data_IF_081929167846
#
_entry.id   IF_081929167846
#
_cell.length_a   1.000
_cell.length_b   1.000
_cell.length_c   1.000
_cell.angle_alpha   90.00
_cell.angle_beta   90.00
_cell.angle_gamma   90.00
#
_symmetry.space_group_name_H-M   'P 1'
#
loop_
_entity.id
_entity.type
_entity.pdbx_description
1 polymer ?
#
# COMPACT_ATOMS: atom_id res chain seq x y z
N UNK A 1 -10.31 4.11 7.40
CA UNK A 1 -9.54 4.27 6.47
C UNK A 1 -7.95 5.16 7.07
N UNK A 2 -8.05 5.93 7.76
CA UNK A 2 -6.90 6.65 8.56
C UNK A 2 -5.85 5.92 9.26
N UNK A 3 -6.37 4.81 10.09
CA UNK A 3 -6.01 3.70 10.41
C UNK A 3 -5.16 2.66 9.55
N UNK A 4 -5.85 2.64 8.25
CA UNK A 4 -4.81 1.83 7.50
C UNK A 4 -3.72 2.65 6.70
N UNK A 5 -4.24 3.96 6.24
CA UNK A 5 -3.38 5.15 5.80
C UNK A 5 -1.74 5.14 6.60
N UNK A 6 -2.18 5.53 8.23
CA UNK A 6 -0.85 5.10 9.37
C UNK A 6 -0.22 3.85 9.13
N UNK A 7 -0.90 2.32 8.99
CA UNK A 7 0.10 1.27 8.56
C UNK A 7 0.55 1.75 7.32
N UNK A 8 -0.07 1.49 6.80
CA UNK A 8 0.97 1.89 5.15
C UNK A 8 2.18 2.54 5.40
N UNK A 9 1.68 4.38 5.97
CA UNK A 9 2.82 4.92 6.26
C UNK A 9 4.10 4.05 6.88
N UNK A 10 4.14 3.81 7.65
CA UNK A 10 4.77 3.13 9.04
C UNK A 10 5.43 1.69 8.36
N UNK A 11 4.27 1.06 7.20
CA UNK A 11 5.29 -0.02 6.43
C UNK A 11 6.26 0.66 5.36
N UNK A 12 5.81 1.94 4.96
CA UNK A 12 7.26 2.66 3.46
C UNK A 12 8.15 3.18 4.68
N UNK A 13 8.16 3.54 5.54
CA UNK A 13 9.51 3.96 6.50
C UNK A 13 9.88 2.36 6.77
N UNK A 14 9.37 1.91 7.31
CA UNK A 14 9.95 -0.27 8.04
C UNK A 14 11.05 0.09 6.53
N UNK A 15 10.31 -0.02 5.10
CA UNK A 15 10.81 -0.23 4.16
C UNK A 15 12.28 0.16 3.74
N UNK A 16 11.82 1.44 4.08
CA UNK A 16 13.10 2.91 4.00
C UNK A 16 13.71 1.94 4.64
N UNK A 17 13.58 1.99 6.04
CA UNK A 17 14.68 1.91 6.90
C UNK A 17 15.85 0.57 7.18
N UNK A 18 14.55 -0.40 6.69
CA UNK A 18 15.26 -2.06 6.87
C UNK A 18 15.85 -2.45 5.49
N UNK A 19 15.32 -1.91 4.27
CA UNK A 19 15.92 -3.15 2.86
C UNK A 19 17.06 -3.11 2.97
N UNK A 20 17.85 -2.37 3.27
CA UNK A 20 19.67 -2.79 2.98
C UNK A 20 19.99 -3.90 4.86
N UNK A 21 19.18 -3.59 5.16
CA UNK A 21 19.30 -5.01 6.69
C UNK A 21 19.87 -6.03 6.38
N UNK A 22 20.69 -6.66 6.80
CA UNK A 22 21.51 -8.11 6.83
C UNK A 22 20.49 -8.42 7.44
N UNK A 23 19.59 -8.74 8.64
CA UNK A 23 18.69 -9.25 9.50
C UNK A 23 17.33 -9.28 8.46
N UNK A 24 17.38 -10.96 7.84
CA UNK A 24 16.39 -11.13 7.22
C UNK A 24 15.10 -11.28 8.48
N UNK A 25 15.49 -11.83 9.45
CA UNK A 25 13.93 -11.84 9.87
C UNK A 25 13.25 -10.48 10.06
N UNK A 26 14.47 -9.29 10.33
CA UNK A 26 14.24 -7.50 10.60
C UNK A 26 12.52 -8.10 8.97
N UNK A 27 13.45 -8.46 8.34
CA UNK A 27 12.83 -7.81 6.09
C UNK A 27 11.71 -9.01 6.91
N UNK A 28 12.04 -9.93 7.01
CA UNK A 28 10.30 -10.74 6.51
C UNK A 28 9.33 -10.61 7.31
N UNK A 29 9.60 -10.03 9.13
CA UNK A 29 9.10 -9.25 9.36
C UNK A 29 7.60 -8.16 8.92
N UNK A 30 8.99 -7.21 7.85
CA UNK A 30 8.19 -5.96 7.44
C UNK A 30 7.39 -6.21 6.42
N UNK A 31 8.05 -7.57 5.88
CA UNK A 31 7.20 -8.23 4.60
C UNK A 31 5.74 -8.69 4.89
N UNK A 32 5.64 -9.64 6.00
CA UNK A 32 4.12 -10.60 6.53
C UNK A 32 3.23 -8.72 6.89
N UNK A 33 3.79 -8.01 7.59
CA UNK A 33 3.29 -6.84 7.97
C UNK A 33 2.31 -6.12 6.73
N UNK A 34 3.19 -6.02 5.32
CA UNK A 34 2.74 -5.49 4.29
C UNK A 34 1.48 -7.01 3.89
N UNK A 35 1.73 -7.58 4.26
CA UNK A 35 0.63 -8.94 3.60
C UNK A 35 -0.69 -8.84 4.52
N UNK A 36 -0.55 -8.57 6.20
CA UNK A 36 -1.48 -8.33 6.90
C UNK A 36 -2.25 -7.44 6.71
N UNK A 37 -1.96 -6.33 6.06
CA UNK A 37 -2.54 -4.62 5.59
C UNK A 37 -3.26 -4.51 4.63
N UNK A 38 -3.03 -5.85 3.40
CA UNK A 38 -3.43 -6.02 2.16
C UNK A 38 -4.09 -6.74 2.57
N UNK A 39 -4.33 -8.12 3.28
CA UNK A 39 -5.55 -9.17 3.58
C UNK A 39 -6.60 -8.45 4.26
N UNK A 40 -6.24 -7.30 5.42
CA UNK A 40 -7.12 -6.57 5.85
C UNK A 40 -8.00 -5.71 5.14
N UNK A 41 -7.53 -4.52 4.51
CA UNK A 41 -7.85 -3.80 3.49
C UNK A 41 -8.69 -4.52 2.57
N UNK A 42 -8.32 -5.40 1.42
CA UNK A 42 -9.31 -6.62 1.19
C UNK A 42 -10.71 -6.88 1.61
N UNK A 43 -10.62 -7.43 2.57
CA UNK A 43 -11.31 -7.78 3.55
C UNK A 43 -12.75 -6.64 3.69
N UNK A 44 -12.27 -5.26 4.04
CA UNK A 44 -12.75 -4.45 4.40
C UNK A 44 -13.28 -4.13 2.89
N UNK A 45 -12.59 -3.78 2.06
CA UNK A 45 -13.13 -3.35 0.77
C UNK A 45 -14.48 -3.93 -0.19
N UNK A 46 -13.89 -5.87 0.29
CA UNK A 46 -15.25 -6.44 -0.12
C UNK A 46 -16.63 -6.42 0.84
N UNK A 47 -16.51 -6.07 2.10
CA UNK A 47 -17.80 -5.80 2.84
C UNK A 47 -18.16 -4.50 2.46
N UNK A 48 -17.55 -3.38 2.07
CA UNK A 48 -17.93 -2.31 1.68
C UNK A 48 -18.58 -2.03 0.31
N UNK A 49 -17.97 -3.33 -0.30
CA UNK A 49 -18.83 -3.09 -1.72
C UNK A 49 -19.82 -4.06 -1.58
N UNK A 50 -20.12 -4.77 -0.55
CA UNK A 50 -21.51 -5.90 -0.64
C UNK A 50 -22.26 -4.78 0.59
N UNK A 51 -22.14 -3.74 0.71
CA UNK A 51 -23.03 -3.25 1.86
C UNK A 51 -24.30 -2.24 1.10
N UNK A 52 -25.29 -3.15 1.62
CA UNK A 52 -27.00 -2.27 1.09
C UNK A 52 -27.54 -1.81 2.04
N UNK A 53 -26.84 -0.94 3.11
CA UNK A 53 -27.25 -0.53 4.38
C UNK A 53 -27.74 0.96 3.87
N UNK A 54 -27.56 1.68 2.99
CA UNK A 54 -27.81 2.79 2.46
C UNK A 54 -27.88 3.19 1.65
N UNK A 55 -28.82 1.99 0.61
CA UNK A 55 -28.67 1.76 -0.90
C UNK A 55 -29.79 2.83 -1.78
N UNK A 56 -30.00 3.58 -1.19
CA UNK A 56 -31.31 4.54 -1.23
C UNK A 56 -30.88 5.81 -1.80
N UNK A 57 -29.58 6.34 -1.08
CA UNK A 57 -29.37 7.89 -1.10
C UNK A 57 -27.93 7.94 -2.27
N UNK A 58 -28.16 8.96 -3.16
CA UNK A 58 -27.06 8.91 -4.08
C UNK A 58 -25.67 9.28 -3.23
N UNK A 59 -25.86 10.55 -2.41
CA UNK A 59 -24.87 11.24 -1.93
C UNK A 59 -23.93 9.78 -0.60
N UNK A 60 -24.86 8.91 -0.36
CA UNK A 60 -24.07 7.91 -0.03
C UNK A 60 -23.62 6.68 -0.89
N UNK A 61 -24.20 6.50 -2.16
CA UNK A 61 -23.69 6.06 -3.04
C UNK A 61 -22.13 6.85 -4.08
N UNK A 62 -22.03 7.76 -3.75
CA UNK A 62 -20.87 8.74 -3.89
C UNK A 62 -19.76 8.41 -2.81
N UNK A 63 -19.96 8.61 -1.68
CA UNK A 63 -19.34 8.72 -0.32
C UNK A 63 -18.30 7.02 -0.32
N UNK A 64 -19.18 5.75 -0.55
CA UNK A 64 -18.90 4.64 -1.21
C UNK A 64 -17.90 4.62 -2.17
N UNK A 65 -18.54 5.20 -3.60
CA UNK A 65 -17.39 5.18 -4.12
C UNK A 65 -16.22 5.52 -4.36
N UNK A 66 -16.46 6.76 -3.90
CA UNK A 66 -15.02 7.60 -3.20
C UNK A 66 -13.87 6.35 -2.45
N UNK A 67 -14.73 6.19 -1.33
CA UNK A 67 -14.31 5.56 -0.38
C UNK A 67 -13.52 4.12 -0.70
N UNK A 68 -14.60 3.27 -2.02
CA UNK A 68 -13.59 2.73 -2.42
C UNK A 68 -12.68 2.81 -3.47
N UNK A 69 -12.48 3.69 -4.21
CA UNK A 69 -11.47 4.38 -5.01
C UNK A 69 -10.15 4.66 -3.44
N UNK A 70 -10.46 4.87 -2.52
CA UNK A 70 -9.29 4.92 -1.47
C UNK A 70 -8.59 3.88 -1.21
N UNK A 71 -9.26 2.38 -0.92
CA UNK A 71 -8.99 1.05 -0.77
C UNK A 71 -8.14 0.91 -1.94
N UNK A 72 -8.40 0.86 -3.31
CA UNK A 72 -7.62 0.15 -4.21
C UNK A 72 -6.61 1.00 -4.53
N UNK A 73 -6.27 2.79 -4.15
CA UNK A 73 -5.15 3.51 -4.49
C UNK A 73 -4.71 3.24 -3.39
N UNK A 74 -5.11 2.61 -2.10
CA UNK A 74 -3.79 2.04 -0.96
C UNK A 74 -3.49 0.58 -1.31
N UNK A 75 -4.13 -0.37 -1.87
CA UNK A 75 -3.43 -1.91 -2.45
C UNK A 75 -2.28 -1.21 -3.08
N UNK A 76 -2.91 -0.17 -3.98
CA UNK A 76 -1.28 -0.14 -5.40
C UNK A 76 -0.71 0.06 -5.19
N UNK A 77 -0.76 1.30 -3.59
CA UNK A 77 0.85 1.65 -3.05
C UNK A 77 1.57 0.66 -2.25
N UNK A 78 0.56 0.04 -1.73
CA UNK A 78 0.80 -1.29 -1.09
C UNK A 78 1.62 -2.44 -1.76
N UNK A 79 1.03 -2.81 -3.21
CA UNK A 79 1.32 -3.45 -3.78
C UNK A 79 3.10 -2.98 -4.53
N UNK A 80 3.23 -2.01 -4.19
CA UNK A 80 4.83 -1.67 -4.92
C UNK A 80 5.40 -1.99 -3.90
N UNK A 81 5.17 -1.89 -2.48
CA UNK A 81 6.09 -2.08 -1.61
C UNK A 81 6.31 -3.43 -1.06
N UNK A 82 5.48 -4.09 -1.57
CA UNK A 82 5.39 -5.88 -1.38
C UNK A 82 6.01 -6.24 -2.55
N UNK A 83 5.74 -5.88 -3.14
CA UNK A 83 6.36 -6.62 -4.49
C UNK A 83 8.06 -6.78 -4.35
N UNK A 84 8.59 -5.42 -3.95
CA UNK A 84 10.03 -5.06 -3.53
C UNK A 84 10.01 -5.96 -2.51
N UNK A 85 9.71 -5.95 -1.68
CA UNK A 85 10.32 -7.00 -0.49
C UNK A 85 10.06 -8.91 -0.89
N UNK A 86 9.15 -8.79 -1.54
CA UNK A 86 9.17 -10.71 -2.02
C UNK A 86 10.33 -10.12 -2.48
N UNK A 87 11.08 -9.47 -3.73
CA UNK A 87 12.18 -9.96 -4.95
C UNK A 87 13.63 -9.64 -3.79
N UNK A 88 13.53 -8.25 -2.45
CA UNK A 88 14.66 -8.26 -1.56
C UNK A 88 14.63 -9.59 -0.97
N UNK A 89 13.56 -10.25 -0.48
CA UNK A 89 14.02 -11.69 0.58
C UNK A 89 14.41 -12.39 -0.23
N UNK A 90 14.60 -12.63 -1.28
CA UNK A 90 15.55 -13.67 -2.08
C UNK A 90 17.11 -13.62 -1.47
N UNK A 91 17.79 -12.16 -1.45
CA UNK A 91 18.83 -11.93 -0.95
C UNK A 91 19.18 -12.10 0.56
N UNK A 92 20.32 -13.45 0.96
CA UNK A 92 20.84 -12.64 2.52
C UNK A 92 21.13 -11.40 2.70
N UNK A 93 21.98 -10.67 1.49
CA UNK A 93 22.67 -9.44 1.59
C UNK A 93 21.84 -8.79 0.64
N UNK A 94 20.74 -7.66 0.91
CA UNK A 94 20.21 -6.99 0.21
C UNK A 94 20.83 -6.24 -0.92
N UNK A 95 22.37 -5.63 -0.54
CA UNK A 95 23.37 -5.22 -1.10
C UNK A 95 23.45 -5.71 -2.32
N UNK A 96 23.72 -6.83 -2.62
CA UNK A 96 23.81 -7.28 -3.91
C UNK A 96 22.76 -7.54 -5.13
N UNK A 97 21.43 -6.92 -4.79
CA UNK A 97 20.06 -7.47 -5.68
C UNK A 97 19.39 -5.86 -5.98
N UNK A 98 20.56 -4.94 -5.14
CA UNK A 98 19.34 -3.79 -5.09
C UNK A 98 18.37 -3.15 -6.56
N UNK A 99 19.27 -3.86 -7.61
CA UNK A 99 18.85 -3.03 -8.99
C UNK A 99 17.34 -3.80 -8.94
N UNK A 100 17.66 -5.35 -8.91
CA UNK A 100 16.34 -6.14 -8.96
C UNK A 100 15.21 -5.91 -8.00
N UNK A 101 15.37 -6.03 -6.41
CA UNK A 101 14.66 -5.75 -6.12
C UNK A 101 13.86 -3.83 -5.77
N UNK A 102 14.89 -3.14 -5.87
CA UNK A 102 13.82 -1.95 -6.30
C UNK A 102 13.47 -1.28 -7.47
N UNK A 103 13.31 -2.48 -8.14
CA UNK A 103 12.61 -2.22 -9.73
C UNK A 103 10.88 -1.89 -9.86
N UNK A 104 10.55 -2.29 -8.60
CA UNK A 104 9.23 -2.22 -8.59
C UNK A 104 9.13 -0.87 -8.12
N UNK A 105 9.43 -0.01 -7.32
CA UNK A 105 9.71 1.31 -6.38
C UNK A 105 10.44 1.96 -7.64
N UNK A 106 11.40 1.69 -8.39
CA UNK A 106 11.58 2.76 -9.47
C UNK A 106 10.40 2.87 -10.85
N UNK A 107 9.71 1.86 -11.19
CA UNK A 107 8.51 1.71 -12.06
C UNK A 107 7.60 2.44 -11.54
N UNK A 108 7.41 2.52 -9.92
CA UNK A 108 6.32 3.50 -9.64
C UNK A 108 6.48 4.90 -9.64
N UNK A 109 7.65 5.29 -9.91
CA UNK A 109 7.97 6.65 -9.77
C UNK A 109 8.06 7.77 -11.13
N UNK A 110 7.97 8.60 -10.87
CA UNK A 110 7.66 9.65 -11.89
C UNK A 110 8.57 10.54 -12.51
N UNK A 111 8.84 11.33 -13.14
CA UNK A 111 10.35 11.67 -13.45
C UNK A 111 10.79 12.81 -12.42
N UNK A 112 10.22 13.28 -11.33
CA UNK A 112 11.34 13.77 -10.19
C UNK A 112 11.56 12.97 -9.30
N UNK A 113 11.32 11.33 -9.53
CA UNK A 113 11.23 10.21 -8.46
C UNK A 113 10.14 9.97 -7.26
N UNK A 114 9.15 11.07 -7.49
CA UNK A 114 8.05 11.15 -6.58
C UNK A 114 7.36 9.31 -6.68
N UNK A 115 6.73 9.01 -5.74
CA UNK A 115 5.44 7.96 -6.07
C UNK A 115 4.52 8.05 -6.55
N UNK A 116 3.93 7.76 -8.07
CA UNK A 116 2.69 7.99 -8.14
C UNK A 116 1.28 6.97 -7.42
N UNK A 117 1.72 6.20 -6.90
CA UNK A 117 0.99 5.42 -6.02
C UNK A 117 0.99 6.46 -4.97
N UNK A 118 1.46 6.78 -4.66
CA UNK A 118 1.28 7.66 -3.33
C UNK A 118 0.19 8.99 -3.41
N UNK A 119 0.52 9.56 -4.77
CA UNK A 119 0.13 10.57 -5.46
C UNK A 119 -1.32 10.80 -5.58
N UNK A 120 -1.75 9.27 -6.03
CA UNK A 120 -2.77 8.43 -6.17
C UNK A 120 -3.54 8.44 -5.39
N UNK A 121 -3.50 8.20 -4.40
CA UNK A 121 -3.88 7.90 -3.02
C UNK A 121 -4.35 9.09 -2.31
N UNK A 122 -3.07 10.50 -2.18
CA UNK A 122 -3.27 11.61 -1.65
C UNK A 122 -4.63 12.22 -2.38
N UNK A 123 -4.85 11.86 -3.98
CA UNK A 123 -5.82 12.54 -4.36
C UNK A 123 -6.95 11.57 -4.20
N UNK A 124 -7.25 10.77 -4.01
CA UNK A 124 -8.20 9.84 -3.68
C UNK A 124 -8.90 10.19 -2.24
N UNK A 125 -8.03 10.24 -0.84
CA UNK A 125 -8.18 10.59 0.04
C UNK A 125 -9.11 12.05 0.12
N UNK A 126 -8.45 12.76 -0.80
CA UNK A 126 -8.99 14.71 -1.12
C UNK A 126 -10.48 14.41 -1.54
N UNK A 127 -10.74 13.27 -2.00
CA UNK A 127 -11.97 13.36 -2.36
C UNK A 127 -13.26 12.51 -1.20
N UNK A 128 -12.74 11.92 -0.17
CA UNK A 128 -13.54 11.47 1.19
C UNK A 128 -13.78 12.73 2.04
N UNK A 129 -15.22 12.66 2.03
CA UNK A 129 -15.68 13.69 2.90
C UNK A 129 -16.31 13.28 3.82
N UNK A 130 -15.80 14.06 4.79
CA UNK A 130 -15.70 13.44 5.97
C UNK A 130 -17.16 14.29 6.79
#
# INVERSE_FOLDING_TARGET
>A
MNAYVVRLNNAVAAFNNDCMSTSRPLRQSDYNECAAIDSQTLTDFLLLRNSNAFADGSRWLEQKGNLQRAYIALDQYLTVIYDAWGLNLEYENPAEGVDRWMEPVRADQDASGNSMAAAHLNETLASISL
#
